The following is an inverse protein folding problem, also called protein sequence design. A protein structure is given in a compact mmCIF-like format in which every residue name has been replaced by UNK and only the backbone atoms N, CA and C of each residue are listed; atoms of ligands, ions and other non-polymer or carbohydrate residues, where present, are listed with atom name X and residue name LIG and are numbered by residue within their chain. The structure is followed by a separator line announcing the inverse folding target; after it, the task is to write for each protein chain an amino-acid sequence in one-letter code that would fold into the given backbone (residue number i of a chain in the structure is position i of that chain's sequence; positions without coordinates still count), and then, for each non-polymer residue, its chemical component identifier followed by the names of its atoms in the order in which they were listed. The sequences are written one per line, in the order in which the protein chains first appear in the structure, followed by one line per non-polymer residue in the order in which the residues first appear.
data_IF_320728724585
#
_entry.id   IF_320728724585
#
_cell.length_a   1.000
_cell.length_b   1.000
_cell.length_c   1.000
_cell.angle_alpha   90.00
_cell.angle_beta   90.00
_cell.angle_gamma   90.00
#
_symmetry.space_group_name_H-M   'P 1'
#
loop_
_entity.id
_entity.type
_entity.pdbx_description
1 polymer ?
#
# COMPACT_ATOMS: atom_id res chain seq x y z
N UNK A 1 -2.67 36.99 -28.80
CA UNK A 1 -3.19 36.26 -29.84
C UNK A 1 -3.25 34.88 -29.30
N UNK A 2 -4.24 34.33 -28.53
CA UNK A 2 -4.91 32.64 -27.82
C UNK A 2 -4.81 31.64 -29.02
N UNK A 3 -3.62 30.56 -28.92
CA UNK A 3 -3.00 29.55 -29.64
C UNK A 3 -4.70 28.41 -28.99
N UNK A 4 -5.91 28.08 -29.80
CA UNK A 4 -6.37 27.06 -29.55
C UNK A 4 -5.90 26.05 -29.86
N UNK A 5 -5.80 25.03 -28.22
CA UNK A 5 -5.86 23.22 -28.24
C UNK A 5 -6.80 22.90 -29.16
N UNK A 6 -6.30 22.32 -30.55
CA UNK A 6 -7.59 21.33 -30.70
C UNK A 6 -6.91 19.90 -30.59
N UNK A 7 -8.20 19.67 -29.73
CA UNK A 7 -8.01 17.81 -29.10
C UNK A 7 -8.19 16.85 -30.27
N UNK A 8 -7.01 16.36 -30.74
CA UNK A 8 -6.89 15.30 -31.43
C UNK A 8 -7.60 13.95 -30.96
N UNK A 9 -8.38 13.30 -31.86
CA UNK A 9 -9.20 12.09 -31.28
C UNK A 9 -8.31 11.38 -30.93
N UNK A 10 -8.44 10.85 -29.48
CA UNK A 10 -7.60 9.61 -28.82
C UNK A 10 -7.00 8.23 -29.65
N UNK A 11 -5.72 8.48 -30.31
CA UNK A 11 -5.49 7.07 -30.84
C UNK A 11 -6.01 6.03 -29.64
N UNK A 12 -5.92 5.04 -30.36
CA UNK A 12 -6.63 3.77 -29.93
C UNK A 12 -5.78 3.43 -28.90
N UNK A 13 -5.29 3.00 -27.64
CA UNK A 13 -4.37 2.96 -26.56
C UNK A 13 -4.05 1.10 -26.85
N UNK A 14 -3.28 0.71 -27.20
CA UNK A 14 -2.33 -0.48 -27.38
C UNK A 14 -2.38 -0.99 -25.91
N UNK A 15 -3.52 -1.82 -26.02
CA UNK A 15 -3.14 -3.17 -24.60
C UNK A 15 -1.70 -3.79 -24.15
N UNK A 16 -0.93 -3.73 -25.11
CA UNK A 16 0.37 -4.17 -25.13
C UNK A 16 1.77 -3.18 -25.63
N UNK A 17 1.14 -1.47 -25.26
CA UNK A 17 2.20 -1.01 -25.04
C UNK A 17 3.23 -0.78 -23.57
N UNK A 18 4.41 -1.71 -23.72
CA UNK A 18 5.02 -1.47 -22.63
C UNK A 18 6.14 -0.59 -22.69
N UNK A 19 5.99 0.18 -21.69
CA UNK A 19 7.46 1.27 -20.94
C UNK A 19 8.51 0.95 -21.70
N UNK A 20 9.27 1.41 -22.27
CA UNK A 20 10.63 1.26 -22.62
C UNK A 20 11.88 1.97 -21.71
N UNK A 21 11.18 2.58 -20.56
CA UNK A 21 12.30 2.83 -19.66
C UNK A 21 11.36 2.44 -18.26
N UNK A 22 12.33 2.02 -17.29
CA UNK A 22 11.72 2.44 -16.16
C UNK A 22 11.63 3.34 -15.06
N UNK A 23 10.11 3.50 -14.80
CA UNK A 23 9.93 4.63 -13.73
C UNK A 23 11.00 5.37 -13.03
N UNK A 24 11.28 6.35 -13.05
CA UNK A 24 12.32 7.23 -11.54
C UNK A 24 11.57 6.94 -10.63
N UNK A 25 10.35 7.09 -10.01
CA UNK A 25 9.08 7.07 -9.06
C UNK A 25 8.06 6.32 -9.42
N UNK A 26 7.38 5.83 -8.01
CA UNK A 26 6.24 5.02 -7.78
C UNK A 26 5.85 6.24 -6.95
N UNK A 27 4.44 5.62 -6.81
CA UNK A 27 3.57 6.60 -5.55
C UNK A 27 2.85 5.39 -5.46
N UNK A 28 2.28 5.29 -4.41
CA UNK A 28 1.11 4.68 -3.67
C UNK A 28 0.35 5.13 -2.69
N UNK A 29 -0.86 5.73 -3.33
CA UNK A 29 -1.41 6.49 -3.38
C UNK A 29 -2.66 5.65 -2.51
N UNK A 30 -3.27 6.03 -0.86
CA UNK A 30 -4.24 5.71 -0.37
C UNK A 30 -4.12 4.05 -0.14
N UNK A 31 -2.86 3.50 0.21
CA UNK A 31 -3.12 1.98 0.36
C UNK A 31 -3.99 1.18 1.21
N UNK A 32 -4.26 2.50 2.84
CA UNK A 32 -5.04 2.35 3.47
C UNK A 32 -6.63 1.84 2.89
N UNK A 33 -6.99 2.46 1.80
CA UNK A 33 -7.96 2.79 1.29
C UNK A 33 -8.81 1.15 1.07
N UNK A 34 -7.89 0.72 0.30
CA UNK A 34 -7.64 -1.06 0.20
C UNK A 34 -8.42 -2.03 0.79
N UNK A 35 -8.10 -1.15 2.67
CA UNK A 35 -7.98 -2.57 3.92
C UNK A 35 -9.50 -1.80 4.55
N UNK A 36 -9.86 -0.57 4.13
CA UNK A 36 -10.85 -0.11 4.85
C UNK A 36 -12.45 -0.31 3.97
N UNK A 37 -13.92 -0.65 4.94
CA UNK A 37 -14.08 -1.55 5.05
C UNK A 37 -15.10 -1.19 3.44
N UNK A 38 -15.05 -3.28 2.80
CA UNK A 38 -16.16 -2.96 2.01
C UNK A 38 -16.81 -4.61 2.46
N UNK A 39 -17.58 -4.11 3.43
CA UNK A 39 -18.11 -5.44 4.06
C UNK A 39 -17.60 -6.41 5.15
N UNK A 40 -18.24 -7.01 6.12
CA UNK A 40 -18.15 -7.27 7.40
C UNK A 40 -16.93 -8.34 7.00
N UNK A 41 -16.72 -9.40 5.81
CA UNK A 41 -15.69 -10.22 5.77
C UNK A 41 -14.04 -10.28 5.69
N UNK A 42 -13.71 -8.82 6.04
CA UNK A 42 -12.61 -7.97 6.10
C UNK A 42 -11.46 -9.21 7.06
N UNK A 43 -10.65 -9.76 6.42
CA UNK A 43 -9.82 -11.10 6.85
C UNK A 43 -8.50 -10.42 6.83
N UNK A 44 -8.13 -9.32 6.94
CA UNK A 44 -6.75 -8.38 6.53
C UNK A 44 -6.19 -7.89 7.83
N UNK A 45 -5.15 -8.59 7.88
CA UNK A 45 -4.01 -8.36 9.51
C UNK A 45 -3.04 -7.61 8.88
N UNK A 46 -2.33 -6.74 10.22
CA UNK A 46 -1.44 -5.74 10.05
C UNK A 46 -0.24 -6.26 8.58
N UNK A 47 -0.31 -7.56 8.78
CA UNK A 47 0.78 -8.29 7.82
C UNK A 47 0.58 -8.02 6.24
N UNK A 48 -1.16 -8.23 6.08
CA UNK A 48 -1.47 -8.40 4.92
C UNK A 48 -1.08 -6.63 4.00
N UNK A 49 -1.02 -5.81 5.18
CA UNK A 49 -0.86 -4.45 4.57
C UNK A 49 0.44 -3.88 4.50
N UNK A 50 1.55 -4.66 5.38
CA UNK A 50 3.12 -4.40 5.22
C UNK A 50 3.80 -5.45 3.96
N UNK A 51 2.96 -6.51 3.81
CA UNK A 51 2.93 -6.95 2.79
C UNK A 51 3.26 -5.98 1.17
N UNK A 52 1.60 -5.70 1.23
CA UNK A 52 1.84 -4.77 -0.22
C UNK A 52 2.55 -3.39 0.12
N UNK A 53 3.30 -3.35 0.80
CA UNK A 53 4.10 -1.92 1.09
C UNK A 53 5.71 -3.07 0.15
N UNK A 54 5.53 -4.07 0.87
CA UNK A 54 7.18 -4.75 0.96
C UNK A 54 7.18 -5.50 -1.11
N UNK A 55 5.90 -5.67 -1.22
CA UNK A 55 5.95 -5.75 -2.59
C UNK A 55 5.69 -4.55 -3.27
N UNK A 56 5.65 -3.29 -3.39
CA UNK A 56 5.70 -2.15 -4.05
C UNK A 56 7.52 -1.88 -4.00
N UNK A 57 8.43 -2.20 -2.76
CA UNK A 57 9.30 -1.68 -2.54
C UNK A 57 10.54 -2.88 -3.47
N UNK A 58 10.21 -4.10 -3.71
CA UNK A 58 10.33 -5.39 -4.62
C UNK A 58 9.67 -4.46 -6.11
N UNK A 59 9.09 -4.13 -6.30
CA UNK A 59 9.06 -3.71 -7.76
C UNK A 59 9.92 -2.38 -7.94
N UNK A 60 10.24 -1.35 -6.59
CA UNK A 60 10.92 -0.35 -7.06
C UNK A 60 12.41 -0.67 -7.49
N UNK A 61 12.55 -1.73 -6.37
CA UNK A 61 14.05 -2.30 -6.50
C UNK A 61 14.06 -2.94 -8.13
N UNK A 62 13.39 -4.32 -8.30
CA UNK A 62 13.16 -4.29 -9.46
C UNK A 62 13.45 -4.08 -10.94
N UNK A 63 12.50 -2.45 -10.93
CA UNK A 63 12.43 -1.81 -12.22
C UNK A 63 13.97 -1.09 -12.03
N UNK A 64 14.42 -0.73 -10.71
CA UNK A 64 16.09 -0.35 -10.72
C UNK A 64 17.13 -0.97 -10.94
N UNK A 65 16.95 -2.59 -10.74
CA UNK A 65 18.41 -3.20 -11.79
C UNK A 65 17.87 -3.47 -13.53
N UNK A 66 16.95 -3.06 -13.93
CA UNK A 66 16.37 -3.16 -15.21
C UNK A 66 16.40 -2.33 -16.12
N UNK A 67 17.66 -1.07 -15.64
CA UNK A 67 17.60 -0.30 -16.47
C UNK A 67 19.23 -0.62 -17.21
N UNK A 68 19.57 -1.29 -18.04
CA UNK A 68 21.01 -1.45 -18.58
C UNK A 68 21.99 0.19 -18.67
N UNK A 69 21.08 0.70 -18.92
CA UNK A 69 21.82 2.16 -19.06
C UNK A 69 21.80 3.26 -17.54
N UNK A 70 23.01 3.07 -17.47
CA UNK A 70 23.55 3.24 -16.14
C UNK A 70 23.64 4.88 -15.50
N UNK A 71 22.75 5.74 -16.56
CA UNK A 71 22.68 7.02 -15.88
C UNK A 71 21.26 7.74 -16.14
N UNK A 72 20.28 6.57 -15.63
CA UNK A 72 19.35 7.12 -14.92
C UNK A 72 19.38 6.71 -13.23
N UNK A 73 18.73 7.39 -12.51
CA UNK A 73 18.36 7.70 -11.30
C UNK A 73 17.79 5.92 -10.77
N UNK A 74 17.91 5.54 -9.70
CA UNK A 74 17.42 4.10 -8.84
C UNK A 74 15.60 4.94 -9.32
N UNK A 75 15.14 3.89 -8.96
CA UNK A 75 13.69 4.38 -9.06
C UNK A 75 13.28 4.22 -7.38
N UNK A 76 12.64 5.84 -7.26
CA UNK A 76 12.19 5.71 -5.79
C UNK A 76 11.02 5.20 -5.47
N UNK A 77 10.37 4.74 -4.36
CA UNK A 77 8.87 4.69 -4.05
C UNK A 77 9.05 5.56 -2.93
N UNK A 78 7.58 6.69 -3.11
CA UNK A 78 7.17 7.30 -2.12
C UNK A 78 5.47 6.55 -1.87
N UNK A 79 4.90 6.57 -0.53
CA UNK A 79 3.70 6.11 -0.18
C UNK A 79 3.68 7.39 0.95
N UNK A 80 1.74 7.64 0.41
CA UNK A 80 0.95 8.88 0.64
C UNK A 80 0.04 7.78 1.19
N UNK A 81 -0.17 8.31 2.35
CA UNK A 81 -1.67 7.15 3.03
C UNK A 81 -1.98 8.35 3.95
N UNK A 82 -2.75 8.96 3.99
CA UNK A 82 -3.98 9.83 4.83
C UNK A 82 -4.61 8.63 5.70
N UNK A 83 -5.19 7.97 5.96
CA UNK A 83 -5.67 6.73 6.48
C UNK A 83 -5.27 5.64 7.40
N UNK A 84 -4.18 6.05 7.69
CA UNK A 84 -3.00 4.84 8.19
C UNK A 84 -3.39 4.93 9.50
N UNK A 85 -3.86 6.50 10.07
CA UNK A 85 -4.44 6.38 11.68
C UNK A 85 -5.52 5.88 12.01
N UNK A 86 -6.73 5.46 10.92
CA UNK A 86 -8.39 4.67 10.57
C UNK A 86 -7.84 3.12 10.61
N UNK A 87 -6.54 2.68 10.01
CA UNK A 87 -6.22 1.56 10.14
C UNK A 87 -6.27 0.72 11.51
N UNK A 88 -7.42 -0.21 11.56
CA UNK A 88 -7.10 -1.00 12.75
C UNK A 88 -7.10 -2.64 12.87
N UNK A 89 -5.82 -3.41 11.83
CA UNK A 89 -6.15 -4.74 12.26
C UNK A 89 -5.98 -5.60 13.50
N UNK A 90 -6.15 -6.80 13.66
CA UNK A 90 -5.59 -7.77 14.30
C UNK A 90 -3.92 -7.97 14.20
N UNK A 91 -3.20 -8.31 14.60
CA UNK A 91 -1.76 -8.47 14.74
C UNK A 91 -1.85 -10.11 14.39
N UNK A 92 -2.24 -10.82 15.17
CA UNK A 92 -2.81 -12.11 14.74
C UNK A 92 -4.52 -12.53 14.40
N UNK A 93 -4.53 -13.41 13.33
CA UNK A 93 -5.94 -14.18 13.01
C UNK A 93 -6.90 -15.28 14.47
N UNK A 94 -7.36 -14.64 15.47
CA UNK A 94 -7.81 -15.87 15.98
C UNK A 94 -7.85 -16.82 15.30
N UNK A 95 -7.30 -17.88 16.02
CA UNK A 95 -7.44 -19.27 15.67
C UNK A 95 -9.13 -19.75 15.26
N UNK A 96 -9.55 -20.06 14.18
CA UNK A 96 -10.39 -20.17 13.75
C UNK A 96 -10.92 -21.78 14.79
N UNK A 97 -11.87 -21.53 15.68
CA UNK A 97 -12.33 -22.46 16.50
C UNK A 97 -12.89 -23.51 16.09
N UNK A 98 -12.49 -24.51 15.52
CA UNK A 98 -12.78 -25.74 15.08
C UNK A 98 -13.72 -26.02 15.37
N UNK A 99 -15.07 -26.45 14.96
CA UNK A 99 -16.35 -26.96 15.60
C UNK A 99 -16.81 -28.43 16.65
N UNK A 100 -16.17 -28.17 17.18
CA UNK A 100 -16.02 -29.15 18.37
C UNK A 100 -16.13 -28.60 19.76
N UNK A 101 -15.82 -27.69 20.08
CA UNK A 101 -15.63 -27.02 21.44
C UNK A 101 -16.94 -25.80 21.92
N UNK A 102 -17.87 -26.47 23.05
CA UNK A 102 -19.05 -25.85 23.82
C UNK A 102 -18.62 -24.31 23.84
N UNK A 103 -19.92 -23.81 23.95
CA UNK A 103 -19.88 -22.09 23.97
C UNK A 103 -19.44 -21.50 25.37
N UNK A 104 -18.51 -21.46 25.43
CA UNK A 104 -17.41 -20.81 26.78
C UNK A 104 -17.13 -19.05 26.40
N UNK A 105 -17.46 -18.20 26.68
CA UNK A 105 -17.12 -17.20 27.00
C UNK A 105 -17.19 -15.94 26.05
N UNK A 106 -18.09 -14.62 25.76
CA UNK A 106 -17.82 -13.32 24.89
C UNK A 106 -16.50 -12.73 24.67
N UNK A 107 -15.53 -13.44 25.03
CA UNK A 107 -14.42 -12.83 25.58
C UNK A 107 -13.05 -12.93 23.90
N UNK A 108 -13.74 -13.77 23.01
CA UNK A 108 -12.60 -13.97 22.26
C UNK A 108 -12.15 -13.65 20.95
N UNK A 109 -12.95 -12.09 21.05
CA UNK A 109 -12.63 -11.33 19.88
C UNK A 109 -11.47 -10.75 19.97
N UNK A 110 -10.76 -10.78 18.61
CA UNK A 110 -9.03 -10.63 18.56
C UNK A 110 -9.49 -8.76 18.95
N UNK A 111 -8.53 -8.38 19.74
CA UNK A 111 -7.82 -6.88 20.13
C UNK A 111 -7.67 -6.05 18.43
N UNK A 112 -8.39 -5.49 17.94
CA UNK A 112 -7.24 -4.16 16.80
C UNK A 112 -6.55 -3.36 17.07
N UNK A 113 -5.32 -3.35 16.99
CA UNK A 113 -4.31 -2.60 17.21
C UNK A 113 -3.91 -1.63 15.62
N UNK A 114 -4.09 -0.32 16.31
CA UNK A 114 -3.27 0.61 15.15
C UNK A 114 -1.84 0.74 14.22
N UNK A 115 -1.95 0.49 13.57
CA UNK A 115 -1.44 0.55 12.41
C UNK A 115 -0.10 1.13 11.82
N UNK A 116 -0.62 2.25 12.62
CA UNK A 116 0.74 3.77 12.25
C UNK A 116 1.80 3.26 13.01
N UNK A 117 1.85 2.37 14.39
CA UNK A 117 2.88 2.47 15.10
C UNK A 117 3.82 1.34 13.93
N UNK A 118 3.51 0.17 14.05
CA UNK A 118 4.15 -1.11 12.58
C UNK A 118 4.85 -0.19 11.82
N UNK A 119 3.87 0.50 11.00
CA UNK A 119 4.25 0.83 9.76
C UNK A 119 5.49 1.71 10.05
N UNK A 120 5.33 2.90 11.16
CA UNK A 120 6.42 3.63 11.24
C UNK A 120 8.09 3.16 11.54
N UNK A 121 7.28 2.31 12.38
CA UNK A 121 8.91 1.25 12.54
C UNK A 121 9.60 0.78 11.59
N UNK A 122 8.25 0.20 10.48
CA UNK A 122 8.88 -0.98 9.53
C UNK A 122 9.37 0.56 8.19
N UNK A 123 9.07 1.57 8.28
CA UNK A 123 9.41 2.94 7.64
C UNK A 123 10.63 3.92 8.18
N UNK A 124 10.88 3.48 9.37
CA UNK A 124 12.11 3.99 10.19
C UNK A 124 13.13 2.94 9.86
N UNK A 125 13.45 1.43 9.43
CA UNK A 125 13.95 0.99 9.02
C UNK A 125 14.44 0.81 7.90
N UNK A 126 13.70 1.18 6.71
CA UNK A 126 13.65 1.08 5.15
C UNK A 126 13.63 2.23 4.35
N UNK A 127 13.34 3.50 5.24
CA UNK A 127 13.36 5.01 4.56
C UNK A 127 13.32 5.88 5.31
N UNK A 128 12.83 6.69 5.14
CA UNK A 128 12.46 8.31 5.77
C UNK A 128 10.57 8.15 6.15
N UNK A 129 9.94 8.54 7.31
CA UNK A 129 9.06 8.07 7.62
C UNK A 129 8.65 9.85 7.85
N UNK A 130 7.81 10.41 7.21
CA UNK A 130 7.40 11.79 7.74
C UNK A 130 5.69 11.76 7.68
N UNK A 131 5.28 11.52 9.52
CA UNK A 131 3.60 11.50 10.19
C UNK A 131 3.27 13.19 10.19
N UNK A 132 2.20 13.50 9.09
CA UNK A 132 1.96 14.87 10.03
C UNK A 132 0.35 14.22 11.11
N UNK A 133 0.35 14.19 12.36
CA UNK A 133 -0.56 14.33 12.85
C UNK A 133 -1.37 15.80 12.97
N UNK A 134 -2.20 15.64 12.37
CA UNK A 134 -3.17 16.92 12.32
C UNK A 134 -4.14 16.73 13.83
N UNK A 135 -3.46 18.06 14.18
CA UNK A 135 -4.36 17.47 16.12
C UNK A 135 -5.74 18.56 14.81
N UNK A 136 -6.64 18.30 14.88
CA UNK A 136 -8.18 19.01 15.16
C UNK A 136 -8.29 19.28 16.61
#
# INVERSE_FOLDING_TARGET
MLRAHEVLPSAPVDPKATIDVAPALLILHEPSTYFLPLEEDNSHTTSSYLLLIIHALAVADFLSSRDPRHSSPPTSLVVFDSKLDQLKFPVLRSPTRSALDEPDGPDDIPRPEPVLFFVQKYFELSGSFQGRCIIH
#
